data_IF_077604258903
#
_entry.id   IF_077604258903
#
_cell.length_a   1.000
_cell.length_b   1.000
_cell.length_c   1.000
_cell.angle_alpha   90.00
_cell.angle_beta   90.00
_cell.angle_gamma   90.00
#
_symmetry.space_group_name_H-M   'P 1'
#
loop_
_entity.id
_entity.type
_entity.pdbx_description
1 polymer ?
#
# COMPACT_ATOMS: atom_id res chain seq x y z
N UNK A 1 -23.33 17.36 51.34
CA UNK A 1 -22.94 16.04 51.18
C UNK A 1 -23.01 15.33 49.63
N UNK A 2 -24.38 15.97 49.18
CA UNK A 2 -24.93 15.49 47.98
C UNK A 2 -25.07 16.29 47.09
N UNK A 3 -25.04 17.65 47.27
CA UNK A 3 -24.83 18.36 45.77
C UNK A 3 -23.52 18.36 44.75
N UNK A 4 -22.48 18.24 45.78
CA UNK A 4 -20.96 17.51 44.54
C UNK A 4 -21.39 16.13 44.52
N UNK A 5 -21.78 15.19 44.56
CA UNK A 5 -22.64 14.00 43.49
C UNK A 5 -23.44 13.86 42.42
N UNK A 6 -24.82 15.03 42.60
CA UNK A 6 -25.57 15.65 41.65
C UNK A 6 -24.94 16.08 40.81
N UNK A 7 -24.01 16.92 40.89
CA UNK A 7 -23.26 17.99 39.82
C UNK A 7 -22.58 16.75 39.09
N UNK A 8 -21.64 15.98 39.91
CA UNK A 8 -20.93 15.51 38.97
C UNK A 8 -21.70 14.59 37.89
N UNK A 9 -22.44 13.71 38.44
CA UNK A 9 -23.30 12.76 38.04
C UNK A 9 -23.78 13.18 36.67
N UNK A 10 -24.61 14.66 36.56
CA UNK A 10 -24.93 15.36 35.73
C UNK A 10 -23.92 16.28 34.67
N UNK A 11 -22.75 16.37 34.94
CA UNK A 11 -21.87 16.53 33.84
C UNK A 11 -21.41 14.99 33.41
N UNK A 12 -21.25 14.04 33.94
CA UNK A 12 -21.10 12.79 33.40
C UNK A 12 -22.07 12.41 32.42
N UNK A 13 -23.35 12.63 32.68
CA UNK A 13 -24.67 12.29 31.62
C UNK A 13 -24.73 12.92 30.42
N UNK A 14 -24.51 14.30 30.47
CA UNK A 14 -23.87 15.16 29.81
C UNK A 14 -22.95 14.94 28.76
N UNK A 15 -22.06 14.82 29.04
CA UNK A 15 -20.34 14.30 28.88
C UNK A 15 -20.16 13.14 27.59
N UNK A 16 -21.56 11.67 28.27
CA UNK A 16 -21.59 10.83 28.03
C UNK A 16 -22.59 10.51 26.04
N UNK A 17 -23.98 11.77 27.04
CA UNK A 17 -24.91 12.04 25.82
C UNK A 17 -24.76 12.66 24.90
N UNK A 18 -23.92 14.06 25.32
CA UNK A 18 -22.72 14.68 23.76
C UNK A 18 -21.87 13.56 22.92
N UNK A 19 -21.10 13.05 23.90
CA UNK A 19 -20.06 11.66 22.82
C UNK A 19 -20.64 10.95 22.02
N UNK A 20 -22.31 10.07 22.09
CA UNK A 20 -23.06 9.62 21.50
C UNK A 20 -24.09 10.08 20.36
N UNK A 21 -24.37 10.91 20.85
CA UNK A 21 -24.90 12.05 19.73
C UNK A 21 -24.18 12.98 18.83
N UNK A 22 -22.58 12.86 19.10
CA UNK A 22 -21.49 13.64 18.29
C UNK A 22 -21.85 12.70 16.99
N UNK A 23 -21.61 11.26 16.67
CA UNK A 23 -22.10 10.65 15.47
C UNK A 23 -23.43 10.68 14.33
N UNK A 24 -24.68 11.89 15.43
CA UNK A 24 -25.24 12.28 14.85
C UNK A 24 -25.63 13.53 14.40
N UNK A 25 -24.62 13.94 15.01
CA UNK A 25 -24.78 15.87 14.75
C UNK A 25 -23.51 16.00 14.02
N UNK A 26 -22.43 15.53 13.72
CA UNK A 26 -21.66 15.63 12.75
C UNK A 26 -22.05 14.68 11.43
N UNK A 27 -22.03 15.54 10.86
CA UNK A 27 -22.20 14.61 9.17
C UNK A 27 -21.14 13.54 8.87
N UNK A 28 -22.01 12.42 9.37
CA UNK A 28 -20.56 11.53 8.66
C UNK A 28 -19.64 12.07 7.34
N UNK A 29 -18.22 12.15 7.66
CA UNK A 29 -17.36 11.93 6.46
C UNK A 29 -18.10 10.97 5.52
N UNK A 30 -18.19 11.53 4.35
CA UNK A 30 -18.48 10.49 3.52
C UNK A 30 -17.54 9.57 3.33
N UNK A 31 -17.68 8.05 3.75
CA UNK A 31 -16.45 6.80 3.46
C UNK A 31 -16.09 7.69 1.78
N UNK A 32 -14.89 7.46 1.49
CA UNK A 32 -14.27 7.83 0.91
C UNK A 32 -14.86 6.75 -0.04
N UNK A 33 -15.60 7.16 -1.42
CA UNK A 33 -16.39 6.23 -2.58
C UNK A 33 -15.10 5.26 -2.89
N UNK A 34 -15.05 4.20 -2.53
CA UNK A 34 -14.54 2.93 -2.66
C UNK A 34 -13.37 3.75 -4.27
N UNK A 35 -12.18 3.89 -3.75
CA UNK A 35 -11.42 4.42 -4.88
C UNK A 35 -11.61 3.84 -6.28
N UNK A 36 -11.43 3.82 -7.07
CA UNK A 36 -11.80 3.23 -8.70
C UNK A 36 -10.72 1.94 -8.87
N UNK A 37 -9.54 2.61 -8.05
CA UNK A 37 -8.18 1.50 -7.64
C UNK A 37 -8.59 0.72 -6.56
N UNK A 38 -9.26 0.75 -5.48
CA UNK A 38 -9.75 -0.29 -4.60
C UNK A 38 -10.54 -1.39 -5.17
N UNK A 39 -11.77 -0.48 -6.02
CA UNK A 39 -12.72 -1.66 -7.04
C UNK A 39 -11.76 -2.65 -7.80
N UNK A 40 -10.40 -1.86 -7.91
CA UNK A 40 -9.54 -2.77 -9.26
C UNK A 40 -9.21 -3.87 -8.75
N UNK A 41 -8.81 -2.94 -7.07
CA UNK A 41 -7.64 -4.44 -6.77
C UNK A 41 -8.53 -5.26 -5.71
N UNK A 42 -9.87 -5.36 -5.77
CA UNK A 42 -10.64 -6.46 -4.88
C UNK A 42 -10.99 -7.08 -6.35
N UNK A 43 -11.08 -6.58 -8.02
CA UNK A 43 -11.09 -7.73 -8.79
C UNK A 43 -10.22 -8.35 -9.29
N UNK A 44 -8.89 -8.20 -8.79
CA UNK A 44 -7.75 -8.63 -9.11
C UNK A 44 -7.95 -9.68 -8.33
N UNK A 45 -7.42 -9.62 -6.44
CA UNK A 45 -7.74 -10.28 -6.11
C UNK A 45 -8.52 -12.12 -6.00
N UNK A 46 -10.23 -11.13 -6.62
CA UNK A 46 -11.47 -12.45 -6.78
C UNK A 46 -10.63 -13.92 -8.61
N UNK A 47 -9.73 -12.19 -9.16
CA UNK A 47 -9.64 -13.07 -10.39
C UNK A 47 -7.89 -14.20 -10.24
N UNK A 48 -7.21 -13.77 -8.89
CA UNK A 48 -6.11 -14.55 -8.73
C UNK A 48 -6.29 -15.72 -8.05
N UNK A 49 -7.58 -15.82 -6.85
CA UNK A 49 -8.47 -16.53 -6.32
C UNK A 49 -8.71 -17.69 -7.64
N UNK A 50 -9.39 -17.11 -8.42
CA UNK A 50 -10.28 -17.73 -9.61
C UNK A 50 -8.78 -18.95 -10.07
N UNK A 51 -7.85 -18.26 -10.56
CA UNK A 51 -6.99 -19.28 -11.31
C UNK A 51 -6.54 -20.22 -10.16
N UNK A 52 -6.25 -20.12 -8.90
CA UNK A 52 -5.26 -21.05 -7.53
C UNK A 52 -6.36 -22.14 -7.78
N UNK A 53 -7.29 -22.18 -7.81
CA UNK A 53 -8.75 -22.81 -7.62
C UNK A 53 -8.21 -23.86 -9.13
N UNK A 54 -8.71 -23.34 -10.25
CA UNK A 54 -8.51 -24.04 -11.25
C UNK A 54 -7.42 -24.38 -11.32
N UNK A 55 -6.12 -23.75 -10.78
CA UNK A 55 -4.45 -24.65 -10.99
C UNK A 55 -4.78 -25.97 -9.79
N UNK A 56 -5.46 -25.70 -8.61
CA UNK A 56 -5.77 -27.08 -7.53
C UNK A 56 -6.58 -28.19 -8.32
N UNK A 57 -7.46 -27.80 -9.17
CA UNK A 57 -8.11 -29.07 -9.75
C UNK A 57 -7.71 -29.49 -10.85
N UNK A 58 -6.63 -29.26 -11.39
CA UNK A 58 -5.83 -29.95 -12.31
C UNK A 58 -4.82 -30.90 -11.48
N UNK A 59 -3.98 -30.20 -10.54
CA UNK A 59 -3.49 -30.71 -9.09
C UNK A 59 -4.04 -31.77 -8.62
N UNK A 60 -5.09 -31.73 -8.10
CA UNK A 60 -6.15 -32.83 -7.46
C UNK A 60 -7.08 -33.86 -8.81
N UNK A 61 -6.86 -33.87 -10.18
CA UNK A 61 -6.75 -34.51 -11.20
C UNK A 61 -8.54 -34.43 -11.36
N UNK A 62 -8.97 -33.43 -10.98
CA UNK A 62 -10.75 -33.40 -11.24
C UNK A 62 -10.83 -32.91 -13.04
N UNK A 63 -9.97 -32.34 -13.28
CA UNK A 63 -9.80 -31.84 -15.05
C UNK A 63 -8.73 -31.91 -15.62
N UNK A 64 -9.18 -31.89 -16.94
CA UNK A 64 -8.48 -32.77 -17.90
C UNK A 64 -7.36 -31.42 -18.20
N UNK A 65 -6.73 -31.82 -18.69
CA UNK A 65 -5.30 -30.78 -19.33
C UNK A 65 -5.76 -29.74 -20.48
N UNK A 66 -6.04 -30.28 -21.13
CA UNK A 66 -6.47 -29.69 -22.18
C UNK A 66 -7.47 -28.32 -21.56
N UNK A 67 -8.64 -28.34 -20.98
CA UNK A 67 -9.28 -27.42 -20.94
C UNK A 67 -9.05 -26.22 -19.97
N UNK A 68 -8.26 -27.10 -18.71
CA UNK A 68 -7.38 -26.05 -17.93
C UNK A 68 -6.79 -25.16 -18.76
N UNK A 69 -6.14 -25.62 -19.73
CA UNK A 69 -5.21 -24.18 -20.38
C UNK A 69 -5.99 -23.15 -21.45
N UNK A 70 -7.28 -23.74 -21.47
CA UNK A 70 -8.26 -22.40 -22.28
C UNK A 70 -8.63 -21.52 -21.36
N UNK A 71 -8.87 -22.12 -20.14
CA UNK A 71 -9.74 -21.16 -19.50
C UNK A 71 -8.75 -20.01 -18.71
N UNK A 72 -7.77 -20.92 -18.17
CA UNK A 72 -6.62 -20.29 -17.79
C UNK A 72 -5.88 -19.17 -18.32
N UNK A 73 -6.08 -19.24 -19.83
CA UNK A 73 -5.23 -18.21 -20.84
C UNK A 73 -5.84 -16.82 -21.15
N UNK A 74 -7.90 -17.35 -20.75
CA UNK A 74 -8.76 -16.49 -20.32
C UNK A 74 -8.54 -15.59 -19.28
N UNK A 75 -8.29 -15.90 -18.24
CA UNK A 75 -8.12 -15.29 -16.85
C UNK A 75 -6.91 -14.61 -16.45
N UNK A 76 -6.05 -15.63 -17.37
CA UNK A 76 -4.86 -14.47 -17.70
C UNK A 76 -4.64 -13.13 -18.28
N UNK A 77 -5.15 -13.14 -19.37
CA UNK A 77 -5.41 -11.94 -20.30
C UNK A 77 -6.77 -11.21 -19.34
N UNK A 78 -7.43 -11.24 -18.91
CA UNK A 78 -8.16 -10.57 -17.72
C UNK A 78 -7.33 -9.75 -17.06
N UNK A 79 -6.42 -11.16 -15.90
CA UNK A 79 -5.60 -10.25 -15.13
C UNK A 79 -4.99 -9.06 -15.85
N UNK A 80 -4.40 -9.04 -16.78
CA UNK A 80 -3.57 -8.22 -17.41
C UNK A 80 -4.43 -7.04 -17.95
N UNK A 81 -5.29 -7.15 -18.00
CA UNK A 81 -5.95 -5.65 -18.22
C UNK A 81 -6.39 -5.03 -16.76
N UNK A 82 -6.94 -5.62 -15.86
CA UNK A 82 -6.79 -5.59 -14.92
C UNK A 82 -5.90 -4.51 -14.22
N UNK A 83 -4.74 -5.34 -14.12
CA UNK A 83 -3.28 -4.79 -13.83
C UNK A 83 -3.03 -3.54 -14.68
N UNK A 84 -3.28 -3.00 -15.84
CA UNK A 84 -3.19 -2.09 -16.76
C UNK A 84 -3.61 -0.93 -16.35
N UNK A 85 -4.91 -1.12 -16.22
CA UNK A 85 -5.57 0.18 -14.99
C UNK A 85 -5.55 0.30 -13.81
N UNK A 86 -4.62 -0.86 -13.51
CA UNK A 86 -4.39 -0.38 -11.99
C UNK A 86 -3.30 0.76 -11.79
N UNK A 87 -2.29 0.42 -13.18
CA UNK A 87 -1.52 1.01 -13.41
C UNK A 87 -1.14 2.54 -13.98
N UNK A 88 -2.57 2.30 -14.85
CA UNK A 88 -3.01 3.90 -15.28
C UNK A 88 -3.67 4.63 -14.00
N UNK A 89 -4.01 4.09 -12.99
CA UNK A 89 -4.42 4.84 -12.08
C UNK A 89 -3.24 5.18 -11.25
N UNK A 90 -2.13 4.52 -11.12
CA UNK A 90 -1.10 4.81 -10.68
C UNK A 90 -0.79 6.41 -10.98
N UNK A 91 -0.19 7.40 -9.70
CA UNK A 91 0.41 8.25 -10.24
C UNK A 91 1.97 7.86 -10.26
N UNK A 92 2.10 7.73 -11.54
CA UNK A 92 3.81 7.19 -11.85
C UNK A 92 4.48 8.53 -11.77
N UNK A 93 5.26 8.67 -10.85
CA UNK A 93 6.24 9.75 -10.68
C UNK A 93 7.01 9.55 -12.24
N UNK A 94 6.98 11.03 -12.88
CA UNK A 94 7.76 11.26 -13.69
C UNK A 94 9.47 10.97 -13.88
N UNK A 95 10.02 10.91 -15.00
CA UNK A 95 11.42 10.40 -15.11
C UNK A 95 11.86 12.30 -14.01
N UNK A 96 11.71 12.91 -14.67
CA UNK A 96 12.15 14.10 -13.96
C UNK A 96 12.25 13.66 -12.57
N UNK A 97 10.99 13.84 -12.18
CA UNK A 97 10.74 13.62 -10.18
C UNK A 97 11.20 12.56 -9.96
N UNK A 98 11.83 11.62 -9.92
CA UNK A 98 12.20 10.37 -10.04
C UNK A 98 13.80 10.62 -9.64
N UNK A 99 14.57 12.16 -10.93
CA UNK A 99 16.12 12.11 -10.94
C UNK A 99 16.15 13.18 -10.04
N UNK A 100 14.63 14.18 -9.81
CA UNK A 100 15.07 15.45 -8.91
C UNK A 100 15.24 14.34 -7.36
N UNK A 101 14.19 13.48 -6.89
CA UNK A 101 14.13 12.78 -5.56
C UNK A 101 15.47 12.08 -5.61
N UNK A 102 16.45 11.69 -6.70
CA UNK A 102 17.92 11.00 -6.42
C UNK A 102 18.59 11.92 -6.53
N UNK A 103 18.71 12.78 -6.66
CA UNK A 103 19.53 14.09 -6.63
C UNK A 103 19.48 14.52 -5.10
N UNK A 104 17.93 14.68 -4.59
CA UNK A 104 17.69 15.01 -3.20
C UNK A 104 18.45 14.30 -2.36
N UNK A 105 18.31 12.40 -2.09
CA UNK A 105 18.76 11.49 -1.89
C UNK A 105 20.77 11.95 -1.73
N UNK A 106 21.16 12.00 -2.39
CA UNK A 106 22.61 11.81 -2.89
C UNK A 106 23.16 13.25 -2.32
N UNK A 107 22.57 14.63 -2.42
CA UNK A 107 22.39 15.06 -1.40
C UNK A 107 22.83 15.41 -0.11
N UNK A 108 21.85 14.04 0.65
CA UNK A 108 22.20 14.27 1.83
C UNK A 108 23.27 12.99 2.69
N UNK A 109 23.54 12.38 1.13
CA UNK A 109 24.82 11.45 1.63
C UNK A 109 25.83 11.66 2.07
N UNK A 110 26.10 13.08 1.81
CA UNK A 110 27.70 13.43 1.89
C UNK A 110 28.21 13.39 3.50
N UNK A 111 28.53 12.56 4.51
CA UNK A 111 29.01 12.64 5.84
C UNK A 111 30.23 12.03 5.85
N UNK A 112 31.00 11.35 5.25
CA UNK A 112 32.46 10.46 5.90
C UNK A 112 33.17 10.74 3.86
N UNK A 113 34.78 10.39 4.33
CA UNK A 113 35.29 10.34 3.28
C UNK A 113 35.82 8.68 3.01
N UNK A 114 36.14 7.56 1.91
CA UNK A 114 36.76 6.73 2.07
C UNK A 114 38.00 7.00 2.58
N UNK A 115 38.29 5.98 3.60
CA UNK A 115 39.83 5.66 3.61
C UNK A 115 41.07 5.41 2.98
N UNK A 116 40.81 4.35 1.90
CA UNK A 116 40.95 4.15 0.54
C UNK A 116 41.47 4.55 -0.41
N UNK A 117 40.36 5.53 -0.66
CA UNK A 117 40.64 6.56 -1.97
C UNK A 117 40.41 8.13 -2.11
N UNK A 118 39.48 8.10 -0.58
CA UNK A 118 39.56 9.61 -0.14
C UNK A 118 38.36 10.16 -0.55
N UNK A 119 37.06 9.58 -1.44
CA UNK A 119 36.13 9.88 -2.26
C UNK A 119 34.86 10.08 -1.01
N UNK A 120 34.43 10.84 -1.30
CA UNK A 120 32.84 11.43 -0.26
C UNK A 120 31.79 9.98 -0.54
N UNK A 121 31.41 9.78 1.07
CA UNK A 121 30.50 8.57 0.83
C UNK A 121 29.78 8.49 1.79
N UNK A 122 28.65 8.17 1.57
CA UNK A 122 27.16 7.63 2.55
C UNK A 122 27.58 7.47 3.96
N UNK A 123 26.99 8.66 4.91
CA UNK A 123 26.41 7.97 5.99
C UNK A 123 26.27 6.36 6.67
N UNK A 124 25.26 6.21 5.37
CA UNK A 124 24.80 4.58 5.70
C UNK A 124 25.75 3.59 4.63
N UNK A 125 26.68 3.73 3.80
CA UNK A 125 27.23 3.04 2.57
C UNK A 125 28.03 2.07 3.51
N UNK A 126 28.11 0.59 3.31
CA UNK A 126 28.89 -0.24 3.64
C UNK A 126 30.41 -0.30 3.05
N UNK A 127 30.25 0.57 1.81
CA UNK A 127 31.00 0.26 0.81
C UNK A 127 31.15 1.78 0.15
N UNK A 128 32.67 1.82 -0.24
CA UNK A 128 32.66 3.03 -1.15
C UNK A 128 32.21 2.09 -3.14
N UNK A 129 31.41 3.40 -3.25
CA UNK A 129 31.25 2.83 -5.15
C UNK A 129 32.26 3.25 -5.86
N UNK A 130 33.15 4.14 -5.64
CA UNK A 130 34.24 4.40 -5.99
C UNK A 130 35.23 3.51 -6.80
N UNK A 131 36.12 2.84 -5.28
CA UNK A 131 37.08 1.76 -5.15
C UNK A 131 36.54 0.60 -4.68
N UNK A 132 34.84 0.30 -4.26
CA UNK A 132 34.69 -1.00 -3.76
C UNK A 132 35.22 -1.07 -2.31
N UNK A 133 36.37 -0.75 -1.68
CA UNK A 133 36.72 -0.54 0.02
C UNK A 133 35.35 -0.73 0.81
N UNK A 134 35.46 -1.66 1.83
CA UNK A 134 34.61 -1.57 2.93
C UNK A 134 34.88 -0.33 3.78
N UNK A 135 34.17 -0.30 5.02
CA UNK A 135 34.29 0.89 6.30
C UNK A 135 33.76 0.06 7.10
#
# INVERSE_FOLDING_TARGET
MTTGSILFSLALLLLVGLFIARPFLLPAPRPPRQSERQILLAQQEALLAQIQAIDFDVETGKVMPEDHTAERHHLLHQAAQIMAELEATAATPSAQAIEAAVRDLRQKGHGRFCPQCGTAVGVGDKFCASCGGLF
#
